data_IF_766028039520
#
_entry.id   IF_766028039520
#
_cell.length_a   1.000
_cell.length_b   1.000
_cell.length_c   1.000
_cell.angle_alpha   90.00
_cell.angle_beta   90.00
_cell.angle_gamma   90.00
#
_symmetry.space_group_name_H-M   'P 1'
#
loop_
_entity.id
_entity.type
_entity.pdbx_description
1 polymer ?
#
# COMPACT_ATOMS: atom_id res chain seq x y z
N UNK A 1 34.98 75.73 27.34
CA UNK A 1 36.16 75.68 27.57
C UNK A 1 36.88 74.48 27.45
N UNK A 2 36.83 74.03 26.34
CA UNK A 2 37.99 72.68 25.74
C UNK A 2 39.44 73.39 24.94
N UNK A 3 40.73 73.25 25.68
CA UNK A 3 41.50 73.28 24.70
C UNK A 3 41.63 72.73 23.46
N UNK A 4 41.50 72.86 22.30
CA UNK A 4 41.70 71.82 21.55
C UNK A 4 43.12 71.69 20.58
N UNK A 5 44.16 72.76 20.85
CA UNK A 5 45.13 72.67 20.45
C UNK A 5 46.30 73.47 21.59
N UNK A 6 47.27 73.37 21.47
CA UNK A 6 48.60 74.38 22.06
C UNK A 6 49.77 74.14 20.74
N UNK A 7 49.96 75.47 20.94
CA UNK A 7 50.97 76.04 19.46
C UNK A 7 52.14 76.74 19.86
N UNK A 8 53.44 75.89 20.06
CA UNK A 8 54.82 76.54 20.75
C UNK A 8 55.61 77.57 19.80
N UNK A 9 55.99 78.47 19.77
CA UNK A 9 56.97 79.13 18.52
C UNK A 9 58.12 79.42 19.75
N UNK A 10 59.04 79.87 18.92
CA UNK A 10 60.32 80.31 19.38
C UNK A 10 60.88 81.12 18.19
N UNK A 11 61.82 81.80 18.62
CA UNK A 11 62.48 82.79 17.54
C UNK A 11 63.97 82.73 18.49
N UNK A 12 64.53 83.35 17.36
CA UNK A 12 65.81 83.72 17.98
C UNK A 12 66.10 85.23 18.51
N UNK A 13 65.08 86.18 18.17
CA UNK A 13 65.15 87.71 18.71
C UNK A 13 63.39 88.10 19.34
N UNK A 14 64.21 88.82 20.27
CA UNK A 14 62.20 89.31 21.27
C UNK A 14 61.14 89.35 20.95
N UNK A 15 60.09 88.71 21.02
CA UNK A 15 58.75 89.21 20.05
C UNK A 15 58.47 90.57 20.84
N UNK A 16 58.14 91.50 19.75
CA UNK A 16 57.63 93.01 20.25
C UNK A 16 56.67 92.92 20.58
N UNK A 17 55.52 93.95 21.14
CA UNK A 17 54.68 93.69 21.27
C UNK A 17 53.37 93.51 20.10
N UNK A 18 53.64 94.54 18.69
CA UNK A 18 53.34 94.07 17.61
C UNK A 18 53.05 92.60 16.85
N UNK A 19 54.76 92.37 17.52
CA UNK A 19 54.47 90.52 16.56
C UNK A 19 53.19 89.39 18.00
N UNK A 20 53.03 90.24 19.27
CA UNK A 20 51.83 89.41 20.04
C UNK A 20 50.84 89.84 19.57
N UNK A 21 50.39 91.04 19.61
CA UNK A 21 49.04 91.13 19.37
C UNK A 21 48.55 90.30 17.82
N UNK A 22 49.65 90.50 17.16
CA UNK A 22 49.73 89.41 16.11
C UNK A 22 49.11 88.02 16.19
N UNK A 23 49.66 87.41 16.41
CA UNK A 23 49.64 86.10 17.23
C UNK A 23 48.35 85.90 17.61
N UNK A 24 47.58 86.58 18.77
CA UNK A 24 46.85 86.56 19.36
C UNK A 24 45.78 86.58 18.47
N UNK A 25 45.67 87.77 17.75
CA UNK A 25 44.53 87.86 16.31
C UNK A 25 44.44 86.80 15.76
N UNK A 26 45.84 85.96 15.27
CA UNK A 26 45.94 84.83 14.01
C UNK A 26 45.38 83.32 14.77
N UNK A 27 45.79 83.32 16.50
CA UNK A 27 45.34 82.83 17.10
C UNK A 27 43.42 82.34 17.21
N UNK A 28 42.75 83.22 17.17
CA UNK A 28 41.48 83.49 17.01
C UNK A 28 41.07 82.91 15.57
N UNK A 29 41.46 83.45 14.50
CA UNK A 29 41.06 82.73 13.37
C UNK A 29 41.55 81.14 12.97
N UNK A 30 42.78 80.74 13.20
CA UNK A 30 43.40 79.39 13.46
C UNK A 30 42.61 78.61 14.34
N UNK A 31 41.81 79.16 15.77
CA UNK A 31 41.05 78.35 16.21
C UNK A 31 39.76 77.89 15.55
N UNK A 32 38.83 79.50 15.29
CA UNK A 32 37.44 79.25 14.31
C UNK A 32 38.05 78.00 13.13
N UNK A 33 39.06 77.86 12.25
CA UNK A 33 39.22 77.15 11.11
C UNK A 33 39.50 75.44 11.81
N UNK A 34 40.13 75.70 12.84
CA UNK A 34 40.36 74.27 13.21
C UNK A 34 38.99 73.24 13.52
N UNK A 35 38.20 74.10 14.18
CA UNK A 35 36.96 73.76 14.86
C UNK A 35 36.11 73.60 14.07
N UNK A 36 35.97 74.64 12.88
CA UNK A 36 35.10 74.14 11.54
C UNK A 36 35.52 73.20 10.94
N UNK A 37 36.88 72.45 10.65
CA UNK A 37 37.62 71.11 9.78
C UNK A 37 37.34 69.97 10.87
N UNK A 38 37.20 70.53 11.91
CA UNK A 38 36.51 69.48 13.17
C UNK A 38 35.42 69.00 12.89
N UNK A 39 34.66 69.85 12.89
CA UNK A 39 33.16 69.68 12.54
C UNK A 39 32.79 69.10 11.21
N UNK A 40 33.40 69.71 9.91
CA UNK A 40 33.52 69.00 8.80
C UNK A 40 33.74 67.74 8.73
N UNK A 41 34.75 67.43 9.11
CA UNK A 41 35.48 65.91 9.43
C UNK A 41 34.08 65.00 10.53
N UNK A 42 34.27 65.92 11.50
CA UNK A 42 33.03 65.00 11.76
C UNK A 42 31.52 64.57 11.29
N UNK A 43 30.94 65.41 10.76
CA UNK A 43 29.63 65.47 9.46
C UNK A 43 30.18 64.69 8.57
N UNK A 44 31.22 64.31 7.70
CA UNK A 44 31.62 63.25 6.87
C UNK A 44 31.82 61.97 7.14
N UNK A 45 32.51 62.23 8.12
CA UNK A 45 32.50 60.34 9.29
C UNK A 45 30.77 60.04 9.67
N UNK A 46 30.44 60.99 9.82
CA UNK A 46 28.83 60.40 10.02
C UNK A 46 27.84 60.19 8.48
N UNK A 47 28.32 60.56 7.95
CA UNK A 47 27.68 60.61 6.75
C UNK A 47 28.08 59.65 5.25
N UNK A 48 29.56 59.01 6.30
CA UNK A 48 29.90 57.84 5.15
C UNK A 48 29.20 56.56 6.47
N UNK A 49 28.72 56.42 7.61
CA UNK A 49 28.32 55.76 8.50
C UNK A 49 26.96 55.58 7.98
N UNK A 50 26.30 56.72 7.89
CA UNK A 50 24.93 56.98 7.40
C UNK A 50 25.23 55.73 6.46
N UNK A 51 25.62 56.00 5.11
CA UNK A 51 25.21 55.63 3.66
C UNK A 51 25.82 54.20 3.42
N UNK A 52 27.12 53.69 4.64
CA UNK A 52 27.16 52.27 4.85
C UNK A 52 25.64 51.63 5.78
N UNK A 53 25.33 51.69 6.42
CA UNK A 53 24.22 51.27 6.98
C UNK A 53 22.77 51.16 5.89
N UNK A 54 22.60 52.28 5.30
CA UNK A 54 21.91 52.35 4.68
C UNK A 54 21.73 51.22 3.74
N UNK A 55 23.30 51.49 3.20
CA UNK A 55 23.19 49.94 2.05
C UNK A 55 23.29 48.35 3.06
N UNK A 56 23.69 48.56 3.86
CA UNK A 56 23.61 47.12 4.74
C UNK A 56 22.06 46.85 4.57
N UNK A 57 21.21 47.92 5.39
CA UNK A 57 19.72 47.76 5.58
C UNK A 57 19.31 47.36 3.92
N UNK A 58 19.49 48.09 3.23
CA UNK A 58 18.88 47.61 1.62
C UNK A 58 19.54 46.21 1.34
N UNK A 59 20.54 45.91 1.69
CA UNK A 59 20.88 44.42 0.77
C UNK A 59 20.20 43.25 1.99
N UNK A 60 19.93 43.80 3.38
CA UNK A 60 19.03 42.68 4.45
C UNK A 60 17.79 42.53 3.73
N UNK A 61 17.24 43.91 3.71
CA UNK A 61 16.24 44.07 3.24
C UNK A 61 15.74 43.13 1.86
N UNK A 62 16.28 43.13 0.78
CA UNK A 62 16.56 42.24 -0.38
C UNK A 62 16.74 40.85 0.10
N UNK A 63 17.41 40.65 0.91
CA UNK A 63 17.58 39.11 1.33
C UNK A 63 16.40 38.82 2.09
N UNK A 64 15.94 39.33 2.92
CA UNK A 64 14.50 39.23 3.34
C UNK A 64 13.19 38.70 2.70
N UNK A 65 13.38 39.79 1.75
CA UNK A 65 12.20 40.03 0.52
C UNK A 65 12.25 38.73 -0.15
N UNK A 66 13.64 37.59 -0.50
CA UNK A 66 13.82 36.54 -1.47
C UNK A 66 13.43 35.49 -0.56
N UNK A 67 13.24 35.76 0.77
CA UNK A 67 13.78 34.56 1.75
C UNK A 67 11.77 34.28 1.75
N UNK A 68 11.09 35.55 2.02
CA UNK A 68 10.05 35.74 2.30
C UNK A 68 9.14 34.58 0.62
N UNK A 69 9.41 35.09 -0.46
CA UNK A 69 9.05 35.01 -1.68
C UNK A 69 9.33 33.10 -1.61
N UNK A 70 10.48 32.60 -1.49
CA UNK A 70 11.03 31.25 -1.06
C UNK A 70 10.12 30.64 -0.43
N UNK A 71 10.07 30.62 0.64
CA UNK A 71 8.83 30.21 2.02
C UNK A 71 7.33 30.49 1.74
N UNK A 72 6.91 31.30 0.70
CA UNK A 72 5.60 31.20 0.18
C UNK A 72 5.61 30.02 -0.48
N UNK A 73 6.45 30.54 -1.79
CA UNK A 73 6.23 29.16 -3.00
C UNK A 73 5.98 27.66 -2.06
N UNK A 74 7.01 27.55 -1.48
CA UNK A 74 7.62 26.18 -0.05
C UNK A 74 5.77 25.90 0.37
N UNK A 75 5.41 27.16 0.79
CA UNK A 75 3.90 26.57 1.85
C UNK A 75 3.18 25.96 0.46
N UNK A 76 3.01 26.97 -0.58
CA UNK A 76 1.97 26.75 -1.51
C UNK A 76 2.26 25.13 -1.89
N UNK A 77 3.35 24.85 -2.41
CA UNK A 77 3.61 23.43 -2.75
C UNK A 77 3.50 22.62 -1.65
N UNK A 78 4.14 22.60 -0.52
CA UNK A 78 3.09 21.75 1.03
C UNK A 78 1.36 21.62 0.52
N UNK A 79 1.04 22.90 0.93
CA UNK A 79 -0.27 22.56 0.94
C UNK A 79 -0.69 21.69 -0.22
N UNK A 80 -0.20 22.25 -1.72
CA UNK A 80 -0.87 21.24 -2.81
C UNK A 80 -0.34 19.46 -2.50
N UNK A 81 0.92 19.36 -1.90
CA UNK A 81 0.94 17.74 -1.62
C UNK A 81 0.19 17.23 -0.99
N UNK A 82 -0.06 18.03 0.36
CA UNK A 82 -1.09 17.61 1.23
C UNK A 82 -2.46 17.59 1.04
N UNK A 83 -3.20 17.80 0.10
CA UNK A 83 -4.38 18.09 -0.28
C UNK A 83 -4.30 16.42 -1.46
N UNK A 84 -3.19 16.10 -1.95
CA UNK A 84 -3.14 15.10 -3.33
C UNK A 84 -3.02 14.15 -2.15
N UNK A 85 -2.22 13.94 -0.49
CA UNK A 85 -2.11 12.64 -0.10
C UNK A 85 -3.26 12.47 0.79
N UNK A 86 -4.04 13.26 0.95
CA UNK A 86 -5.23 12.95 1.65
C UNK A 86 -6.36 12.51 0.76
N UNK A 87 -6.68 13.34 -0.41
CA UNK A 87 -7.05 12.54 -1.01
C UNK A 87 -6.75 10.66 -1.81
N UNK A 88 -5.36 10.77 -2.15
CA UNK A 88 -4.94 9.56 -1.51
C UNK A 88 -5.67 8.60 -1.47
N UNK A 89 -5.44 9.08 0.15
CA UNK A 89 -5.51 8.61 1.31
C UNK A 89 -7.12 8.06 1.68
N UNK A 90 -8.09 8.98 1.19
CA UNK A 90 -9.29 8.91 1.22
C UNK A 90 -9.93 7.63 0.34
N UNK A 91 -9.14 7.67 -1.09
CA UNK A 91 -9.04 6.35 -2.05
C UNK A 91 -8.83 5.14 -1.92
N UNK A 92 -7.61 5.14 -0.91
CA UNK A 92 -7.55 3.63 -0.26
C UNK A 92 -8.33 3.38 0.92
N UNK A 93 -8.97 3.72 1.90
CA UNK A 93 -9.69 3.67 2.71
C UNK A 93 -10.96 2.65 1.66
N UNK A 94 -11.31 4.13 0.75
CA UNK A 94 -12.49 3.29 -0.09
C UNK A 94 -11.80 1.45 -0.43
N UNK A 95 -11.21 1.76 -1.44
CA UNK A 95 -10.68 0.79 -1.85
C UNK A 95 -10.63 -0.49 -0.93
N UNK A 96 -9.76 -0.23 0.27
CA UNK A 96 -9.78 -1.33 1.09
C UNK A 96 -11.17 -1.99 1.80
N UNK A 97 -11.94 -1.22 1.75
CA UNK A 97 -13.75 -1.19 2.39
C UNK A 97 -14.37 -2.08 1.35
N UNK A 98 -13.88 -1.76 -0.02
CA UNK A 98 -14.82 -2.80 -0.79
C UNK A 98 -14.18 -3.99 -1.45
N UNK A 99 -12.53 -3.87 -1.42
CA UNK A 99 -11.90 -5.78 -0.91
C UNK A 99 -12.51 -6.27 0.16
N UNK A 100 -12.94 -5.80 1.67
CA UNK A 100 -13.02 -6.66 2.70
C UNK A 100 -14.31 -6.58 2.41
N UNK A 101 -15.28 -6.07 2.24
CA UNK A 101 -16.83 -6.67 1.51
C UNK A 101 -16.70 -7.75 0.59
N UNK A 102 -15.56 -7.69 -0.46
CA UNK A 102 -16.07 -8.42 -1.89
C UNK A 102 -15.20 -9.95 -1.23
N UNK A 103 -14.06 -9.96 -0.54
CA UNK A 103 -13.42 -10.65 0.51
C UNK A 103 -14.95 -11.89 1.65
N UNK A 104 -15.38 -11.06 2.30
CA UNK A 104 -16.83 -11.87 3.05
C UNK A 104 -16.90 -12.90 2.27
N UNK A 105 -18.07 -11.68 0.96
CA UNK A 105 -18.65 -12.17 0.16
C UNK A 105 -18.47 -13.38 -0.68
N UNK A 106 -16.66 -13.69 -0.74
CA UNK A 106 -16.60 -14.43 -1.40
C UNK A 106 -16.16 -16.02 -0.19
N UNK A 107 -15.79 -15.53 0.96
CA UNK A 107 -15.86 -16.32 2.13
C UNK A 107 -16.83 -16.68 2.49
N UNK A 108 -18.47 -16.56 2.75
CA UNK A 108 -19.58 -16.85 2.72
C UNK A 108 -19.85 -17.75 1.74
N UNK A 109 -19.67 -17.18 0.46
CA UNK A 109 -19.94 -18.37 -0.60
C UNK A 109 -18.90 -20.00 -0.70
N UNK A 110 -17.80 -19.85 -0.30
CA UNK A 110 -16.99 -20.87 -0.72
C UNK A 110 -17.16 -21.74 0.67
N UNK A 111 -18.12 -21.16 2.09
CA UNK A 111 -18.41 -21.84 2.86
C UNK A 111 -19.42 -22.82 2.43
N UNK A 112 -20.99 -22.14 1.49
CA UNK A 112 -21.81 -22.42 1.40
C UNK A 112 -21.41 -23.94 0.00
N UNK A 113 -20.66 -23.51 -0.37
CA UNK A 113 -19.92 -24.24 -1.96
C UNK A 113 -19.32 -25.95 -0.99
N UNK A 114 -18.55 -25.43 -0.05
CA UNK A 114 -17.99 -26.40 0.60
C UNK A 114 -19.14 -27.39 1.61
N UNK A 115 -20.73 -26.77 2.26
CA UNK A 115 -21.48 -27.66 2.86
C UNK A 115 -22.20 -28.51 1.59
N UNK A 116 -22.44 -27.62 0.60
CA UNK A 116 -23.21 -28.32 -0.58
C UNK A 116 -22.52 -29.33 -1.08
N UNK A 117 -21.19 -29.45 -1.29
CA UNK A 117 -20.22 -30.50 -1.79
C UNK A 117 -20.40 -31.78 -0.53
N UNK A 118 -20.71 -31.04 0.79
CA UNK A 118 -20.53 -32.08 1.78
C UNK A 118 -22.17 -32.72 1.96
N UNK A 119 -23.01 -32.25 1.42
CA UNK A 119 -24.20 -32.40 1.92
C UNK A 119 -24.73 -33.59 0.39
N UNK A 120 -24.23 -33.23 -0.63
CA UNK A 120 -24.27 -34.44 -1.73
C UNK A 120 -23.76 -35.30 -1.35
N UNK A 121 -22.15 -35.36 -1.46
CA UNK A 121 -21.81 -36.54 -1.23
C UNK A 121 -22.36 -37.74 -0.23
N UNK A 122 -22.82 -36.94 1.62
CA UNK A 122 -23.13 -37.67 2.18
C UNK A 122 -24.99 -38.57 1.74
N UNK A 123 -25.52 -37.76 0.72
CA UNK A 123 -26.71 -37.70 0.24
C UNK A 123 -26.56 -39.12 -1.05
N UNK A 124 -25.44 -38.54 -1.89
CA UNK A 124 -25.08 -40.17 -2.40
C UNK A 124 -24.79 -41.49 -2.02
N UNK A 125 -23.81 -41.39 -0.49
CA UNK A 125 -23.87 -42.51 0.37
C UNK A 125 -24.73 -43.07 0.38
N UNK A 126 -25.68 -42.43 1.32
CA UNK A 126 -26.61 -43.01 2.11
C UNK A 126 -27.51 -43.40 0.84
N UNK A 127 -27.96 -42.45 0.02
CA UNK A 127 -28.73 -43.31 -1.54
C UNK A 127 -28.47 -44.57 -1.79
N UNK A 128 -27.36 -44.71 -2.42
CA UNK A 128 -26.32 -46.00 -3.01
C UNK A 128 -26.75 -46.61 -1.61
N UNK A 129 -26.25 -46.90 -0.58
CA UNK A 129 -26.53 -48.44 0.64
C UNK A 129 -28.27 -48.90 0.54
N UNK A 130 -28.95 -47.34 0.45
CA UNK A 130 -30.50 -47.65 0.56
C UNK A 130 -30.79 -48.41 -0.50
N UNK A 131 -30.52 -48.10 -1.90
CA UNK A 131 -31.05 -48.64 -3.33
C UNK A 131 -30.31 -50.00 -3.64
N UNK A 132 -28.79 -50.10 -3.08
CA UNK A 132 -28.21 -51.70 -3.18
C UNK A 132 -28.70 -52.63 -2.95
N UNK A 133 -29.36 -52.51 -1.54
CA UNK A 133 -29.93 -53.79 -0.76
C UNK A 133 -31.69 -54.18 -1.79
N UNK A 134 -32.33 -53.67 -1.30
CA UNK A 134 -33.31 -53.99 -2.46
C UNK A 134 -32.81 -54.42 -3.79
N UNK A 135 -32.05 -53.63 -4.50
CA UNK A 135 -31.85 -54.27 -6.02
C UNK A 135 -30.69 -55.49 -5.99
N UNK A 136 -29.76 -55.81 -4.76
CA UNK A 136 -29.75 -57.07 -5.19
C UNK A 136 -30.61 -58.35 -4.35
N UNK A 137 -31.39 -57.95 -4.15
CA UNK A 137 -32.16 -58.80 -3.36
C UNK A 137 -33.28 -59.07 -4.49
N UNK A 138 -33.33 -57.91 -5.47
CA UNK A 138 -34.19 -58.54 -6.63
C UNK A 138 -32.98 -59.03 -7.90
N UNK A 139 -31.88 -59.08 -7.88
CA UNK A 139 -31.17 -59.59 -8.59
C UNK A 139 -31.24 -60.96 -8.26
N UNK A 140 -30.86 -61.67 -7.12
CA UNK A 140 -30.96 -63.06 -6.70
C UNK A 140 -32.06 -63.83 -7.06
N UNK A 141 -33.47 -63.01 -6.61
CA UNK A 141 -34.85 -63.88 -7.17
C UNK A 141 -34.83 -63.69 -8.41
N UNK A 142 -34.78 -62.77 -9.53
CA UNK A 142 -34.67 -62.64 -10.81
C UNK A 142 -33.46 -63.63 -11.15
N UNK A 143 -32.21 -63.55 -10.74
CA UNK A 143 -31.46 -64.94 -10.91
C UNK A 143 -31.83 -66.50 -10.83
N UNK A 144 -32.63 -66.50 -10.15
CA UNK A 144 -33.13 -67.62 -9.38
C UNK A 144 -34.50 -68.12 -10.14
N UNK A 145 -34.94 -67.38 -10.30
CA UNK A 145 -36.19 -67.64 -11.41
C UNK A 145 -35.75 -67.85 -12.87
N UNK A 146 -34.83 -67.25 -13.46
CA UNK A 146 -33.78 -67.41 -14.90
C UNK A 146 -32.97 -68.72 -14.55
N UNK A 147 -32.46 -69.55 -13.63
CA UNK A 147 -32.33 -70.92 -13.28
C UNK A 147 -32.96 -72.02 -13.33
N UNK A 148 -34.14 -71.29 -13.07
CA UNK A 148 -35.47 -72.40 -13.28
C UNK A 148 -35.28 -73.60 -12.64
N UNK A 149 -34.47 -74.00 -11.75
CA UNK A 149 -34.24 -75.22 -11.18
C UNK A 149 -34.83 -76.68 -10.76
N UNK A 150 -36.58 -75.99 -10.24
CA UNK A 150 -37.69 -76.64 -10.00
C UNK A 150 -38.45 -76.83 -11.61
N UNK A 151 -37.88 -76.45 -12.81
CA UNK A 151 -38.58 -76.49 -14.32
C UNK A 151 -40.35 -76.01 -13.98
N UNK A 152 -40.67 -75.55 -13.39
CA UNK A 152 -42.02 -75.11 -13.10
C UNK A 152 -42.01 -73.46 -14.15
N UNK A 153 -41.72 -72.85 -14.75
CA UNK A 153 -41.38 -71.69 -15.51
C UNK A 153 -40.91 -71.91 -17.10
N UNK A 154 -41.76 -71.49 -17.95
CA UNK A 154 -42.22 -71.07 -19.32
C UNK A 154 -41.06 -70.78 -20.30
N UNK A 155 -40.37 -71.07 -21.64
CA UNK A 155 -39.20 -70.53 -21.77
C UNK A 155 -39.44 -68.80 -21.86
N UNK A 156 -40.85 -67.97 -22.09
CA UNK A 156 -40.89 -66.74 -21.73
C UNK A 156 -40.43 -66.70 -20.43
N UNK A 157 -41.20 -67.06 -19.47
CA UNK A 157 -40.64 -66.88 -17.80
C UNK A 157 -39.29 -66.48 -17.96
N UNK A 158 -38.53 -67.51 -18.66
CA UNK A 158 -37.36 -67.74 -18.07
C UNK A 158 -36.72 -66.14 -18.85
N UNK A 159 -36.61 -66.09 -20.01
CA UNK A 159 -36.72 -64.72 -20.89
C UNK A 159 -36.68 -63.39 -19.83
N UNK A 160 -37.82 -63.38 -19.50
CA UNK A 160 -38.12 -61.57 -18.84
C UNK A 160 -37.45 -62.54 -17.31
N UNK A 161 -37.02 -62.97 -16.67
CA UNK A 161 -36.54 -63.30 -15.19
C UNK A 161 -34.66 -63.02 -16.03
N UNK A 162 -34.24 -63.25 -17.23
CA UNK A 162 -33.34 -63.15 -17.22
C UNK A 162 -33.15 -61.97 -17.62
N UNK A 163 -34.06 -60.59 -18.43
CA UNK A 163 -34.44 -59.51 -18.96
C UNK A 163 -34.25 -59.05 -17.42
N UNK A 164 -35.45 -58.83 -16.88
CA UNK A 164 -34.56 -58.14 -15.58
C UNK A 164 -33.30 -58.53 -14.30
N UNK A 165 -33.00 -59.60 -14.59
CA UNK A 165 -31.81 -59.48 -14.30
C UNK A 165 -30.74 -58.87 -14.51
N UNK A 166 -30.50 -58.61 -16.11
CA UNK A 166 -29.40 -57.88 -17.41
C UNK A 166 -29.83 -56.28 -16.60
N UNK A 167 -30.95 -55.97 -16.57
CA UNK A 167 -31.35 -54.61 -16.79
C UNK A 167 -31.33 -54.58 -15.20
N UNK A 168 -31.34 -55.21 -13.30
CA UNK A 168 -30.65 -54.73 -12.45
C UNK A 168 -29.17 -55.10 -12.45
N UNK A 169 -28.80 -55.42 -13.02
CA UNK A 169 -26.92 -55.42 -13.15
C UNK A 169 -26.51 -54.24 -13.62
N UNK A 170 -27.13 -53.67 -14.40
CA UNK A 170 -26.91 -52.38 -15.61
C UNK A 170 -27.18 -51.42 -14.48
N UNK A 171 -28.34 -51.19 -13.80
CA UNK A 171 -28.63 -50.35 -12.93
C UNK A 171 -27.74 -50.08 -11.44
N UNK A 172 -27.23 -51.30 -11.38
CA UNK A 172 -26.10 -51.12 -10.18
C UNK A 172 -24.50 -50.84 -10.51
N UNK A 173 -24.36 -51.33 -11.64
CA UNK A 173 -23.38 -50.56 -12.12
C UNK A 173 -23.41 -49.09 -12.62
N UNK A 174 -24.18 -48.54 -12.69
CA UNK A 174 -24.95 -47.25 -13.27
C UNK A 174 -24.21 -46.84 -11.91
N UNK A 175 -25.28 -47.31 -10.82
CA UNK A 175 -24.85 -46.58 -9.16
C UNK A 175 -23.33 -46.49 -8.82
N UNK A 176 -23.03 -47.65 -8.96
CA UNK A 176 -21.69 -47.40 -8.45
C UNK A 176 -20.86 -46.66 -9.04
N UNK A 177 -21.05 -46.15 -10.62
CA UNK A 177 -20.20 -45.41 -11.30
C UNK A 177 -20.46 -43.60 -10.87
N UNK A 178 -21.70 -43.51 -10.53
CA UNK A 178 -22.16 -42.26 -10.10
C UNK A 178 -21.61 -41.72 -8.55
N UNK A 179 -21.12 -43.14 -7.95
CA UNK A 179 -20.95 -43.21 -6.47
C UNK A 179 -19.25 -42.67 -6.32
N UNK A 180 -18.16 -43.41 -7.42
CA UNK A 180 -16.85 -43.60 -7.43
C UNK A 180 -16.59 -41.90 -8.18
N UNK A 181 -17.66 -41.54 -9.29
CA UNK A 181 -17.59 -40.00 -9.15
C UNK A 181 -18.01 -39.01 -8.80
N UNK A 182 -18.15 -39.43 -7.59
CA UNK A 182 -18.81 -38.32 -5.93
C UNK A 182 -17.62 -38.53 -5.25
N UNK A 183 -16.95 -39.95 -4.82
CA UNK A 183 -15.87 -40.04 -4.38
C UNK A 183 -14.48 -39.00 -4.56
N UNK A 184 -14.60 -39.36 -6.02
CA UNK A 184 -13.30 -38.36 -6.90
C UNK A 184 -13.71 -37.16 -6.87
N UNK A 185 -14.33 -36.34 -6.81
CA UNK A 185 -14.91 -34.87 -6.91
C UNK A 185 -15.06 -34.44 -5.56
N UNK A 186 -15.58 -35.25 -4.73
CA UNK A 186 -15.10 -34.99 -2.81
C UNK A 186 -13.67 -35.37 -2.66
N UNK A 187 -12.39 -35.89 -3.69
CA UNK A 187 -11.07 -36.02 -2.80
C UNK A 187 -11.17 -37.55 -2.23
N UNK A 188 -11.90 -38.01 -1.53
CA UNK A 188 -12.23 -38.92 -1.01
C UNK A 188 -11.74 -40.37 -1.38
N UNK A 189 -11.58 -40.72 -2.39
CA UNK A 189 -10.51 -41.48 -3.16
C UNK A 189 -9.62 -42.33 -2.43
N UNK A 190 -9.06 -43.19 -2.01
CA UNK A 190 -8.16 -43.74 -1.57
C UNK A 190 -7.41 -44.65 -2.49
N UNK A 191 -6.07 -44.55 -2.89
CA UNK A 191 -5.89 -45.47 -4.18
C UNK A 191 -4.45 -46.52 -3.00
N UNK A 192 -5.41 -47.57 -3.38
CA UNK A 192 -4.15 -48.69 -2.91
C UNK A 192 -3.13 -49.18 -4.13
N UNK A 193 -2.06 -49.24 -3.17
CA UNK A 193 -1.12 -49.50 -4.46
C UNK A 193 -0.81 -50.62 -3.99
N UNK A 194 -0.59 -51.64 -4.99
CA UNK A 194 0.05 -53.35 -4.53
C UNK A 194 0.38 -53.47 -5.79
N UNK A 195 1.34 -54.93 -5.24
CA UNK A 195 2.51 -55.21 -6.63
C UNK A 195 1.68 -56.34 -7.36
N UNK A 196 1.19 -56.43 -8.54
CA UNK A 196 -0.01 -57.00 -9.58
C UNK A 196 1.70 -57.91 -10.65
N UNK A 197 1.08 -59.18 -10.82
CA UNK A 197 1.90 -59.82 -12.13
C UNK A 197 1.33 -59.43 -13.46
N UNK A 198 1.67 -58.64 -14.00
CA UNK A 198 1.40 -58.61 -15.40
C UNK A 198 0.38 -59.57 -15.60
N UNK A 199 0.48 -60.60 -15.81
CA UNK A 199 -0.46 -61.51 -16.11
C UNK A 199 -1.81 -61.43 -15.85
N UNK A 200 -1.86 -60.93 -14.58
CA UNK A 200 -3.06 -60.89 -13.76
C UNK A 200 -4.01 -59.61 -14.27
N UNK A 201 -3.54 -58.81 -15.01
CA UNK A 201 -3.73 -57.02 -14.79
C UNK A 201 -4.23 -57.17 -16.51
N UNK A 202 -4.18 -58.22 -17.51
CA UNK A 202 -5.42 -58.77 -18.82
C UNK A 202 -6.19 -59.09 -17.98
N UNK A 203 -6.86 -59.56 -17.03
CA UNK A 203 -8.46 -60.07 -16.61
C UNK A 203 -8.32 -58.71 -16.20
N UNK A 204 -8.37 -57.76 -15.54
CA UNK A 204 -8.88 -56.88 -15.55
C UNK A 204 -9.23 -55.17 -16.65
N UNK A 205 -8.80 -55.31 -17.76
CA UNK A 205 -9.07 -55.05 -18.69
C UNK A 205 -9.82 -55.21 -19.70
N UNK A 206 -11.07 -55.54 -19.61
CA UNK A 206 -12.14 -56.40 -20.38
C UNK A 206 -13.35 -55.07 -19.95
#
# INVERSE_FOLDING_TARGET
>A
DEVKAVIELASFSRFSDTHRLFLEQLMESVGIVLNTIAATMRTEGLLKQSQLLTSELQSRQTELTKKQEELHATNEELQEKAQLLENEKKQVENKNLEIEMARRALEEKAEQLALTSKYKSEFLANMSHELRTPLNSLLILSNLLATNQQGNLNDKQIDFARTINSAGTDLLSLINDILDLSKIESGTVSIEINDMPLAHLRQHME
#
